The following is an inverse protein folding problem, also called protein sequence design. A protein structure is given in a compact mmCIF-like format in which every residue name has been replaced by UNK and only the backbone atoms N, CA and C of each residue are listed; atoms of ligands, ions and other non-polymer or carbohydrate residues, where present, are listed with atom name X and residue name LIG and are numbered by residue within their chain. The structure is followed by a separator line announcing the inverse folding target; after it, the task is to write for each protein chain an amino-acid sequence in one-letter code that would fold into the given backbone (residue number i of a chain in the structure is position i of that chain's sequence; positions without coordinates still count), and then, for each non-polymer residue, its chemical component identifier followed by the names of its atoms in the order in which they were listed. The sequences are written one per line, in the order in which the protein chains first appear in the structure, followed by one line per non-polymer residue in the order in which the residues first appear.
data_IF_556940521872
#
_entry.id   IF_556940521872
#
_cell.length_a   1.000
_cell.length_b   1.000
_cell.length_c   1.000
_cell.angle_alpha   90.00
_cell.angle_beta   90.00
_cell.angle_gamma   90.00
#
_symmetry.space_group_name_H-M   'P 1'
#
loop_
_entity.id
_entity.type
_entity.pdbx_description
1 polymer ?
#
# COMPACT_ATOMS: atom_id res chain seq x y z
N UNK A 1 26.75 43.58 -23.14
CA UNK A 1 25.35 42.55 -23.22
C UNK A 1 25.79 41.06 -23.78
N UNK A 2 26.91 40.88 -24.30
CA UNK A 2 27.10 39.44 -24.72
C UNK A 2 27.11 38.73 -23.65
N UNK A 3 28.15 39.28 -22.59
CA UNK A 3 28.35 38.40 -21.41
C UNK A 3 27.43 38.12 -20.37
N UNK A 4 25.99 38.80 -20.29
CA UNK A 4 25.37 38.52 -19.35
C UNK A 4 24.33 37.61 -20.21
N UNK A 5 23.80 37.12 -21.17
CA UNK A 5 23.58 36.45 -21.99
C UNK A 5 24.14 34.56 -21.59
N UNK A 6 25.28 34.50 -21.89
CA UNK A 6 25.89 33.45 -21.37
C UNK A 6 25.88 33.25 -20.35
N UNK A 7 25.83 33.83 -18.99
CA UNK A 7 25.67 33.61 -17.27
C UNK A 7 24.09 33.09 -17.19
N UNK A 8 23.20 33.56 -17.79
CA UNK A 8 21.58 32.81 -17.63
C UNK A 8 21.35 31.45 -18.58
N UNK A 9 22.29 31.26 -19.42
CA UNK A 9 22.52 29.98 -20.06
C UNK A 9 23.13 28.89 -19.48
N UNK A 10 23.81 29.36 -18.81
CA UNK A 10 24.86 28.44 -17.63
C UNK A 10 23.99 28.12 -16.27
N UNK A 11 23.64 29.17 -16.30
CA UNK A 11 22.67 29.04 -14.50
C UNK A 11 21.21 28.07 -15.40
N UNK A 12 20.90 27.90 -16.47
CA UNK A 12 19.56 27.30 -16.55
C UNK A 12 19.97 26.10 -17.24
N UNK A 13 21.08 25.46 -17.64
CA UNK A 13 21.81 24.05 -17.58
C UNK A 13 22.05 23.68 -16.32
N UNK A 14 22.31 24.33 -15.15
CA UNK A 14 22.64 23.95 -14.14
C UNK A 14 21.26 23.06 -13.19
N UNK A 15 19.58 23.81 -13.66
CA UNK A 15 19.40 23.35 -12.99
C UNK A 15 18.05 22.05 -13.44
N UNK A 16 18.89 21.60 -14.46
CA UNK A 16 17.95 20.70 -14.83
C UNK A 16 18.70 19.14 -15.00
N UNK A 17 19.72 19.10 -13.81
CA UNK A 17 20.48 17.79 -13.76
C UNK A 17 20.33 17.10 -12.61
N UNK A 18 19.31 17.27 -11.34
CA UNK A 18 18.87 16.31 -10.87
C UNK A 18 18.50 14.80 -11.45
N UNK A 19 19.44 13.78 -11.17
CA UNK A 19 19.28 12.49 -11.41
C UNK A 19 18.00 11.93 -11.40
N UNK A 20 17.05 12.04 -12.32
CA UNK A 20 15.80 12.15 -12.42
C UNK A 20 15.68 10.16 -12.46
N UNK A 21 15.01 9.54 -11.69
CA UNK A 21 14.71 8.10 -11.98
C UNK A 21 14.34 7.99 -13.27
N UNK A 22 14.81 7.40 -14.24
CA UNK A 22 13.94 7.05 -15.51
C UNK A 22 12.68 6.13 -15.10
N UNK A 23 12.11 6.56 -16.32
CA UNK A 23 10.43 5.83 -16.64
C UNK A 23 10.72 4.01 -16.95
N UNK A 24 10.83 2.98 -16.10
CA UNK A 24 10.97 1.87 -16.15
C UNK A 24 10.14 1.26 -14.79
N UNK A 25 9.90 -0.48 -14.80
CA UNK A 25 9.70 -1.42 -14.04
C UNK A 25 11.04 -2.00 -13.29
N UNK A 26 10.83 -1.29 -11.88
CA UNK A 26 12.60 -2.23 -10.83
C UNK A 26 11.87 -3.31 -10.34
N UNK A 27 12.30 -4.82 -10.46
CA UNK A 27 12.27 -5.43 -9.76
C UNK A 27 12.95 -6.01 -8.96
N UNK A 28 12.55 -7.05 -7.46
CA UNK A 28 13.96 -8.05 -6.89
C UNK A 28 12.86 -9.15 -6.71
N UNK A 29 12.79 -10.37 -7.02
CA UNK A 29 11.81 -11.33 -6.61
C UNK A 29 10.16 -10.98 -6.89
N UNK A 30 9.35 -10.93 -6.05
CA UNK A 30 7.96 -10.48 -5.96
C UNK A 30 8.01 -9.30 -6.07
N UNK A 31 8.93 -7.97 -5.35
CA UNK A 31 9.04 -6.76 -4.95
C UNK A 31 9.06 -5.70 -6.52
N UNK A 32 8.75 -4.91 -6.47
CA UNK A 32 8.32 -4.18 -8.09
C UNK A 32 8.13 -2.59 -7.51
N UNK A 33 8.77 -1.19 -8.27
CA UNK A 33 8.20 -0.52 -8.51
C UNK A 33 8.65 -0.35 -9.82
N UNK A 34 7.32 0.79 -10.59
CA UNK A 34 6.84 0.93 -11.67
C UNK A 34 6.87 2.45 -11.73
N UNK A 35 7.13 3.22 -12.50
CA UNK A 35 7.48 4.38 -12.81
C UNK A 35 7.21 5.05 -14.08
N UNK A 36 6.08 5.60 -14.48
CA UNK A 36 5.78 5.84 -16.20
C UNK A 36 4.57 6.79 -15.98
N UNK A 37 4.65 7.95 -16.82
CA UNK A 37 4.05 9.23 -16.50
C UNK A 37 3.82 9.86 -15.50
N UNK A 38 4.33 9.88 -14.43
CA UNK A 38 4.41 10.63 -13.14
C UNK A 38 3.66 9.55 -12.45
N UNK A 39 3.24 8.75 -12.72
CA UNK A 39 2.28 7.48 -11.74
C UNK A 39 3.78 6.64 -11.37
N UNK A 40 3.62 6.08 -10.36
CA UNK A 40 3.95 5.08 -9.57
C UNK A 40 3.43 3.83 -9.09
N UNK A 41 3.81 2.81 -9.81
CA UNK A 41 2.65 1.46 -8.74
C UNK A 41 3.93 0.90 -8.07
N UNK A 42 3.97 0.29 -6.61
CA UNK A 42 4.66 -0.42 -5.82
C UNK A 42 3.89 -1.97 -5.30
N UNK A 43 4.90 -2.89 -4.96
CA UNK A 43 4.41 -3.97 -4.29
C UNK A 43 5.98 -4.65 -3.58
N UNK A 44 6.16 -4.01 -2.21
CA UNK A 44 6.95 -4.06 -1.54
C UNK A 44 6.42 -5.09 0.26
N UNK A 45 7.41 -5.90 0.34
CA UNK A 45 7.63 -6.79 1.20
C UNK A 45 8.42 -6.62 2.24
N UNK A 46 8.76 -6.81 3.78
CA UNK A 46 9.49 -6.78 4.33
C UNK A 46 10.13 -5.79 5.33
N UNK A 47 9.11 -4.08 4.65
CA UNK A 47 9.72 -3.29 5.58
C UNK A 47 9.64 -2.92 7.15
N UNK A 48 8.44 -3.54 7.31
CA UNK A 48 8.11 -3.79 8.96
C UNK A 48 8.50 -5.27 9.56
N UNK A 49 9.04 -6.06 9.24
CA UNK A 49 9.77 -6.94 9.90
C UNK A 49 8.92 -8.46 9.76
N UNK A 50 8.17 -8.15 8.98
CA UNK A 50 6.90 -8.86 8.85
C UNK A 50 7.22 -9.59 7.03
N UNK A 51 7.33 -10.39 6.87
CA UNK A 51 6.97 -10.99 4.94
C UNK A 51 5.45 -10.91 4.66
N UNK A 52 5.09 -9.58 4.83
CA UNK A 52 3.85 -9.09 4.24
C UNK A 52 4.68 -7.98 3.17
N UNK A 53 3.41 -8.38 2.13
CA UNK A 53 3.99 -7.20 1.04
C UNK A 53 2.94 -6.31 1.09
N UNK A 54 3.46 -4.76 0.98
CA UNK A 54 2.22 -3.41 1.18
C UNK A 54 2.24 -2.99 -0.59
N UNK A 55 0.99 -2.98 -1.15
CA UNK A 55 1.13 -2.37 -2.76
C UNK A 55 0.13 -1.43 -2.30
N UNK A 56 0.14 -0.23 -3.70
CA UNK A 56 -0.01 0.76 -3.38
C UNK A 56 0.60 1.85 -4.33
N UNK A 57 -0.38 2.48 -5.38
CA UNK A 57 -0.22 3.33 -6.85
C UNK A 57 -0.79 4.52 -6.78
N UNK A 58 -0.29 5.42 -7.59
CA UNK A 58 -0.66 7.18 -7.33
C UNK A 58 0.75 8.08 -8.50
N UNK A 59 0.76 9.53 -7.72
CA UNK A 59 1.13 10.03 -8.53
C UNK A 59 2.23 10.32 -7.64
N UNK A 60 3.96 10.39 -8.40
CA UNK A 60 4.80 10.42 -7.44
C UNK A 60 5.44 12.14 -7.96
N UNK A 61 6.51 12.46 -7.04
CA UNK A 61 7.73 13.22 -6.61
C UNK A 61 8.64 12.85 -6.48
N UNK A 62 9.81 13.39 -7.02
CA UNK A 62 10.98 12.83 -6.49
C UNK A 62 12.00 14.33 -6.55
N UNK A 63 12.50 14.16 -5.08
CA UNK A 63 13.60 15.10 -4.48
C UNK A 63 14.69 14.54 -3.63
N UNK A 64 15.67 14.97 -4.65
CA UNK A 64 16.73 14.44 -4.93
C UNK A 64 17.46 12.63 -4.40
N UNK A 65 17.57 11.94 -3.31
CA UNK A 65 16.96 10.73 -3.52
C UNK A 65 16.16 10.09 -2.95
N UNK A 66 15.02 11.07 -2.75
CA UNK A 66 13.42 10.68 -2.00
C UNK A 66 12.36 10.43 -2.78
N UNK A 67 11.85 9.86 -3.30
CA UNK A 67 10.49 9.40 -3.78
C UNK A 67 9.21 9.45 -2.70
N UNK A 68 8.43 10.49 -3.22
CA UNK A 68 6.96 10.31 -2.58
C UNK A 68 6.35 9.69 -3.33
N UNK A 69 5.53 9.12 -3.24
CA UNK A 69 4.00 8.90 -4.00
C UNK A 69 2.62 9.09 -3.38
N UNK A 70 2.02 9.96 -3.76
CA UNK A 70 0.41 10.52 -3.11
C UNK A 70 -0.38 9.34 -3.81
N UNK A 71 -0.59 8.01 -3.02
CA UNK A 71 -1.37 7.20 -3.08
C UNK A 71 -2.85 7.54 -3.53
N UNK A 72 -3.69 7.33 -4.59
CA UNK A 72 -4.75 7.19 -4.40
C UNK A 72 -5.44 5.80 -4.91
N UNK A 73 -6.48 6.02 -5.29
CA UNK A 73 -7.54 4.34 -5.21
C UNK A 73 -6.42 3.21 -6.28
N UNK A 74 -6.21 2.07 -5.81
CA UNK A 74 -5.92 0.95 -6.37
C UNK A 74 -6.17 0.49 -6.81
N UNK A 75 -5.81 0.02 -8.37
CA UNK A 75 -6.55 -0.33 -9.50
C UNK A 75 -6.73 -2.32 -9.23
N UNK A 76 -5.84 -2.55 -8.45
CA UNK A 76 -5.50 -3.98 -8.36
C UNK A 76 -6.65 -4.79 -7.54
N UNK A 77 -6.46 -5.77 -7.29
CA UNK A 77 -7.64 -6.66 -6.58
C UNK A 77 -7.98 -6.12 -5.02
N UNK A 78 -9.07 -6.33 -4.67
CA UNK A 78 -9.49 -5.76 -3.31
C UNK A 78 -10.25 -6.88 -2.59
N UNK A 79 -10.22 -7.05 -1.20
CA UNK A 79 -11.24 -7.58 -0.58
C UNK A 79 -12.60 -7.35 -0.71
N UNK A 80 -13.46 -8.30 -0.33
CA UNK A 80 -15.04 -7.95 -1.05
C UNK A 80 -16.16 -8.82 -0.07
N UNK A 81 -17.22 -8.62 0.09
CA UNK A 81 -17.87 -9.34 0.89
C UNK A 81 -19.37 -9.78 -0.19
N UNK A 82 -20.20 -10.82 0.16
CA UNK A 82 -21.96 -11.13 -0.51
C UNK A 82 -22.41 -11.49 0.76
N UNK A 83 -23.48 -11.18 0.40
CA UNK A 83 -24.68 -11.36 1.56
C UNK A 83 -25.03 -12.47 0.90
N UNK A 84 -25.59 -13.21 2.29
CA UNK A 84 -26.35 -14.46 2.11
C UNK A 84 -27.74 -14.26 3.05
N UNK A 85 -28.57 -15.42 2.76
CA UNK A 85 -29.58 -15.20 4.01
C UNK A 85 -29.07 -15.81 4.91
N UNK A 86 -29.80 -15.05 6.14
CA UNK A 86 -29.31 -15.69 7.53
C UNK A 86 -29.68 -17.29 7.53
N UNK A 87 -28.40 -17.61 8.13
CA UNK A 87 -28.44 -19.25 8.20
C UNK A 87 -29.63 -19.65 9.99
N UNK A 88 -28.99 -18.06 11.04
CA UNK A 88 -30.32 -18.44 12.19
C UNK A 88 -30.61 -16.54 12.34
N UNK A 89 -32.23 -16.80 12.70
CA UNK A 89 -32.53 -15.41 13.06
C UNK A 89 -32.10 -14.67 14.43
N UNK A 90 -31.17 -15.37 15.03
CA UNK A 90 -30.68 -14.61 16.86
C UNK A 90 -28.84 -14.40 16.37
N UNK A 91 -28.68 -14.66 15.27
CA UNK A 91 -27.43 -14.43 14.80
C UNK A 91 -26.75 -14.54 13.54
N UNK A 92 -25.60 -13.62 13.50
CA UNK A 92 -24.97 -13.02 11.86
C UNK A 92 -23.90 -14.07 11.60
N UNK A 93 -23.86 -14.99 10.86
CA UNK A 93 -22.38 -15.80 10.72
C UNK A 93 -21.86 -14.98 9.91
N UNK A 94 -20.39 -14.73 9.95
CA UNK A 94 -19.16 -14.19 9.02
C UNK A 94 -18.68 -15.36 8.91
N UNK A 95 -18.45 -15.82 7.23
CA UNK A 95 -17.45 -16.82 6.87
C UNK A 95 -16.52 -15.81 5.94
N UNK A 96 -14.88 -16.03 5.80
CA UNK A 96 -14.13 -15.56 5.72
C UNK A 96 -12.90 -16.33 5.26
N UNK A 97 -12.81 -16.31 3.70
CA UNK A 97 -12.65 -16.88 2.74
C UNK A 97 -11.10 -15.56 1.91
N UNK A 98 -10.06 -17.02 1.47
CA UNK A 98 -9.26 -16.22 0.55
C UNK A 98 -9.31 -15.94 -1.22
N UNK A 99 -8.83 -15.16 -1.94
CA UNK A 99 -9.26 -15.42 -3.50
C UNK A 99 -9.15 -16.71 -3.91
N UNK A 100 -8.83 -17.71 -3.59
CA UNK A 100 -8.46 -18.95 -3.84
C UNK A 100 -9.98 -19.78 -3.41
N UNK A 101 -10.82 -19.08 -2.74
CA UNK A 101 -12.27 -19.86 -1.88
C UNK A 101 -12.24 -20.57 -1.02
N UNK A 102 -10.59 -20.31 -0.62
CA UNK A 102 -10.20 -21.60 0.92
C UNK A 102 -10.07 -20.74 2.61
N UNK A 103 -11.02 -21.01 3.15
CA UNK A 103 -11.17 -20.97 4.37
C UNK A 103 -9.96 -20.06 5.30
N UNK A 104 -10.17 -19.05 5.89
CA UNK A 104 -9.02 -18.27 6.54
C UNK A 104 -9.17 -17.99 7.91
N UNK A 105 -7.88 -19.02 8.69
CA UNK A 105 -7.95 -18.65 10.18
C UNK A 105 -6.49 -18.61 10.47
N UNK A 106 -5.89 -18.17 11.46
CA UNK A 106 -6.90 -16.84 12.34
C UNK A 106 -7.11 -15.65 11.55
N UNK A 107 -8.07 -14.74 11.80
CA UNK A 107 -8.67 -14.02 11.09
C UNK A 107 -9.07 -12.66 12.59
N UNK A 108 -8.95 -11.70 12.26
CA UNK A 108 -9.94 -10.84 13.18
C UNK A 108 -10.93 -10.23 12.51
N UNK A 109 -12.14 -10.46 13.08
CA UNK A 109 -13.49 -9.83 13.18
C UNK A 109 -14.15 -8.95 13.86
N UNK A 110 -14.53 -7.91 13.56
CA UNK A 110 -14.87 -6.55 15.03
C UNK A 110 -16.14 -6.21 14.28
N UNK A 111 -17.30 -6.31 15.23
CA UNK A 111 -18.07 -5.51 14.93
C UNK A 111 -18.52 -4.36 15.94
N UNK A 112 -18.91 -3.19 15.12
CA UNK A 112 -19.10 -1.45 15.38
C UNK A 112 -20.49 -1.45 15.36
N UNK A 113 -20.75 -0.50 16.32
CA UNK A 113 -22.15 0.31 16.31
C UNK A 113 -21.63 1.36 15.30
N UNK A 114 -23.36 1.49 14.88
CA UNK A 114 -23.70 2.65 14.38
C UNK A 114 -23.04 4.19 14.69
N UNK A 115 -22.53 4.22 15.78
CA UNK A 115 -22.27 5.12 16.00
C UNK A 115 -20.39 4.83 16.09
N UNK A 116 -19.38 4.09 15.04
CA UNK A 116 -18.19 3.14 15.64
C UNK A 116 -17.11 3.11 16.77
N UNK A 117 -18.36 2.66 17.37
CA UNK A 117 -17.38 2.26 18.87
C UNK A 117 -17.80 0.64 18.81
N UNK A 118 -16.66 -0.15 19.01
CA UNK A 118 -16.00 -1.51 19.09
C UNK A 118 -17.07 -1.99 19.97
N UNK A 119 -17.79 -3.13 19.18
CA UNK A 119 -18.49 -3.49 20.21
C UNK A 119 -18.09 -5.24 20.77
N UNK A 120 -17.99 -6.08 19.63
CA UNK A 120 -17.10 -7.51 19.63
C UNK A 120 -15.88 -7.33 19.23
N UNK A 121 -15.44 -8.44 19.33
CA UNK A 121 -14.00 -8.88 18.34
C UNK A 121 -13.92 -10.29 19.07
N UNK A 122 -14.02 -10.95 17.46
CA UNK A 122 -13.59 -12.37 17.31
C UNK A 122 -12.78 -12.93 16.36
N UNK A 123 -11.89 -14.09 16.40
CA UNK A 123 -11.14 -14.99 15.86
C UNK A 123 -11.81 -15.93 14.81
N UNK A 124 -11.61 -16.00 13.56
CA UNK A 124 -12.32 -17.03 12.65
C UNK A 124 -11.90 -18.46 13.40
N UNK A 125 -12.74 -19.67 13.58
CA UNK A 125 -12.53 -20.75 13.74
C UNK A 125 -11.98 -21.77 12.32
N UNK A 126 -11.04 -22.74 12.55
CA UNK A 126 -10.40 -23.26 11.26
C UNK A 126 -11.25 -23.61 10.19
N UNK A 127 -12.53 -23.66 10.32
CA UNK A 127 -13.55 -23.45 9.07
C UNK A 127 -13.68 -21.90 8.69
N UNK A 128 -12.86 -21.09 8.57
CA UNK A 128 -13.14 -19.44 8.69
C UNK A 128 -14.35 -18.63 8.70
N UNK A 129 -15.01 -19.49 10.00
CA UNK A 129 -16.51 -18.81 10.00
C UNK A 129 -16.46 -18.21 11.84
N UNK A 130 -17.30 -17.65 12.28
CA UNK A 130 -18.05 -16.74 13.68
C UNK A 130 -19.15 -16.44 13.79
N UNK A 131 -19.91 -16.14 14.33
CA UNK A 131 -21.14 -16.02 14.87
C UNK A 131 -21.32 -14.94 15.51
N UNK A 132 -21.88 -13.68 14.98
CA UNK A 132 -22.26 -12.25 15.88
C UNK A 132 -23.67 -13.00 16.69
N UNK A 133 -24.17 -12.87 18.10
CA UNK A 133 -25.28 -13.11 18.69
C UNK A 133 -26.22 -12.15 19.29
N UNK A 134 -25.06 -10.63 19.39
CA UNK A 134 -25.86 -9.13 19.87
C UNK A 134 -25.74 -8.28 18.56
N UNK A 135 -26.68 -8.48 17.44
CA UNK A 135 -27.11 -8.26 16.35
C UNK A 135 -27.32 -7.00 16.40
N UNK A 136 -28.41 -6.45 17.25
CA UNK A 136 -29.07 -5.47 17.49
C UNK A 136 -28.15 -4.17 17.38
N UNK A 137 -26.91 -3.81 17.90
CA UNK A 137 -26.54 -2.99 18.00
C UNK A 137 -25.64 -2.56 16.70
N UNK A 138 -25.25 -3.62 16.11
CA UNK A 138 -24.36 -3.58 15.00
C UNK A 138 -24.64 -2.90 13.78
N UNK A 139 -23.65 -1.35 13.63
CA UNK A 139 -23.84 -0.80 12.50
C UNK A 139 -22.98 -1.39 11.30
N UNK A 140 -21.23 -1.87 11.50
CA UNK A 140 -21.13 -2.49 10.33
C UNK A 140 -19.76 -3.46 10.93
N UNK A 141 -19.35 -4.31 10.18
CA UNK A 141 -18.35 -5.37 10.40
C UNK A 141 -17.32 -4.84 9.47
N UNK A 142 -15.84 -5.35 10.39
CA UNK A 142 -14.52 -5.04 10.05
C UNK A 142 -13.87 -6.54 9.93
N UNK A 143 -13.03 -6.80 8.81
CA UNK A 143 -12.38 -7.96 8.51
C UNK A 143 -11.05 -7.38 8.02
N UNK A 144 -9.85 -8.06 9.47
CA UNK A 144 -8.57 -7.12 8.95
C UNK A 144 -7.26 -8.58 9.82
N UNK A 145 -6.32 -8.77 8.70
CA UNK A 145 -5.32 -9.99 9.14
C UNK A 145 -4.45 -9.02 8.77
N UNK A 146 -2.99 -9.13 9.25
CA UNK A 146 -1.68 -9.35 8.29
C UNK A 146 -1.81 -9.68 7.22
N UNK A 147 -0.87 -9.01 6.07
CA UNK A 147 -0.86 -9.62 4.77
C UNK A 147 -2.23 -9.67 3.92
N UNK A 148 -3.14 -8.79 4.61
CA UNK A 148 -4.30 -8.81 3.60
C UNK A 148 -5.07 -6.88 3.66
N UNK A 149 -5.72 -7.10 2.51
CA UNK A 149 -7.00 -5.71 2.67
C UNK A 149 -7.49 -5.62 3.56
N UNK A 150 -7.96 -4.83 4.48
CA UNK A 150 -8.60 -4.80 5.84
C UNK A 150 -9.99 -4.40 4.62
N UNK A 151 -11.39 -4.99 5.17
CA UNK A 151 -12.61 -4.84 4.74
C UNK A 151 -13.47 -4.27 5.84
N UNK A 152 -14.43 -3.35 5.46
CA UNK A 152 -15.62 -2.93 6.16
C UNK A 152 -16.77 -2.65 5.76
N UNK A 153 -17.51 -3.58 5.77
CA UNK A 153 -18.65 -3.60 5.10
C UNK A 153 -20.13 -3.24 6.47
N UNK A 154 -21.34 -2.82 5.81
CA UNK A 154 -21.89 -2.33 6.25
C UNK A 154 -23.37 -3.77 6.67
N UNK A 155 -23.65 -3.65 8.45
CA UNK A 155 -24.43 -4.40 8.40
C UNK A 155 -25.98 -4.51 8.49
N UNK A 156 -25.96 -5.16 7.88
CA UNK A 156 -28.01 -5.29 7.41
C UNK A 156 -28.75 -6.82 8.22
N UNK A 157 -29.82 -6.34 8.66
CA UNK A 157 -30.05 -7.52 9.88
C UNK A 157 -30.63 -8.60 9.05
N UNK A 158 -30.88 -9.77 9.61
CA UNK A 158 -31.26 -11.40 9.01
C UNK A 158 -30.38 -11.30 7.58
N UNK A 159 -29.62 -11.07 7.73
CA UNK A 159 -27.74 -11.31 6.74
C UNK A 159 -26.72 -12.30 7.35
N UNK A 160 -26.38 -12.95 6.70
CA UNK A 160 -24.84 -13.76 6.90
C UNK A 160 -24.00 -12.94 5.79
N UNK A 161 -23.24 -12.75 5.94
CA UNK A 161 -21.65 -12.39 5.27
C UNK A 161 -20.51 -13.51 4.77
N UNK A 162 -20.31 -13.45 3.23
CA UNK A 162 -18.73 -14.27 3.06
C UNK A 162 -18.39 -13.19 2.72
N UNK A 163 -16.53 -12.96 3.28
CA UNK A 163 -15.88 -12.21 2.96
C UNK A 163 -14.49 -12.94 2.28
N UNK A 164 -14.71 -12.09 1.29
CA UNK A 164 -13.36 -12.99 0.50
C UNK A 164 -12.02 -11.76 0.78
N UNK A 165 -11.13 -12.09 1.33
CA UNK A 165 -9.95 -11.24 1.58
C UNK A 165 -9.47 -11.43 0.60
N UNK A 166 -8.39 -9.69 -0.24
CA UNK A 166 -7.49 -10.16 -0.95
C UNK A 166 -6.51 -9.99 -0.38
N UNK A 167 -5.05 -10.66 -1.09
CA UNK A 167 -3.88 -10.33 -0.25
C UNK A 167 -3.28 -9.34 -0.60
N UNK A 168 -2.18 -8.53 0.09
CA UNK A 168 -1.70 -7.43 0.34
C UNK A 168 -2.11 -6.61 0.99
N UNK A 169 -1.40 -5.80 1.81
CA UNK A 169 -2.18 -4.28 2.74
C UNK A 169 -1.62 -3.58 1.67
N UNK A 170 -2.94 -2.85 1.14
CA UNK A 170 -3.54 -1.91 0.30
C UNK A 170 -3.08 -0.20 0.95
N UNK A 171 -2.17 0.38 0.25
CA UNK A 171 -2.00 1.69 0.58
C UNK A 171 -2.86 2.85 -0.27
N UNK A 172 -3.87 3.26 0.42
CA UNK A 172 -4.48 4.46 -0.43
C UNK A 172 -4.88 5.70 0.27
N UNK A 173 -5.01 6.70 -0.54
CA UNK A 173 -5.49 8.15 0.05
C UNK A 173 -3.92 8.30 1.33
N UNK A 174 -2.74 8.18 0.83
CA UNK A 174 -1.73 8.31 1.75
C UNK A 174 -0.83 8.55 1.56
N UNK A 175 0.37 9.80 1.74
CA UNK A 175 1.88 9.47 1.26
C UNK A 175 3.00 8.60 1.53
N UNK A 176 3.40 7.82 1.09
CA UNK A 176 4.14 7.08 1.20
C UNK A 176 5.52 7.26 0.25
N UNK A 177 6.34 7.16 1.46
CA UNK A 177 7.87 7.73 1.06
C UNK A 177 8.89 7.14 0.69
N UNK A 178 9.54 6.58 -0.11
CA UNK A 178 10.91 5.96 0.18
C UNK A 178 12.16 6.56 -0.43
N UNK A 179 13.39 6.21 0.17
CA UNK A 179 14.61 6.52 0.01
C UNK A 179 15.00 5.78 -1.10
N UNK A 180 15.18 6.48 -2.27
CA UNK A 180 15.79 5.56 -3.73
C UNK A 180 17.02 6.39 -4.49
N UNK A 181 17.95 5.35 -4.20
CA UNK A 181 19.53 5.83 -4.56
C UNK A 181 19.56 4.97 -6.11
N UNK A 182 19.95 5.63 -7.17
CA UNK A 182 20.58 5.04 -8.27
C UNK A 182 21.94 4.33 -8.26
N UNK A 183 22.05 3.10 -8.40
CA UNK A 183 23.73 2.65 -7.75
C UNK A 183 24.18 2.53 -9.08
N UNK A 184 23.34 1.97 -10.02
CA UNK A 184 23.89 1.81 -11.03
C UNK A 184 23.11 2.41 -12.56
N UNK A 185 23.24 2.42 -13.91
CA UNK A 185 22.11 2.92 -14.89
C UNK A 185 20.80 1.74 -15.17
N UNK A 186 21.20 0.40 -14.14
CA UNK A 186 19.92 -0.30 -14.00
C UNK A 186 19.19 -0.82 -12.77
N UNK A 187 20.17 -0.48 -11.69
CA UNK A 187 20.09 -0.91 -10.33
C UNK A 187 19.58 0.31 -10.00
N UNK A 188 18.90 0.35 -8.74
CA UNK A 188 18.19 1.07 -7.77
C UNK A 188 18.28 0.09 -6.56
N UNK A 189 18.54 1.49 -5.52
CA UNK A 189 18.71 0.83 -4.07
C UNK A 189 17.50 1.33 -3.55
N UNK A 190 16.52 0.71 -2.86
CA UNK A 190 14.94 1.37 -2.59
C UNK A 190 14.65 0.45 -0.83
N UNK A 191 14.27 1.79 -0.09
CA UNK A 191 14.21 1.59 0.98
C UNK A 191 12.56 2.70 1.19
N UNK A 192 11.76 1.75 2.00
CA UNK A 192 10.63 2.65 2.42
C UNK A 192 10.87 3.10 3.93
N UNK A 193 10.73 4.32 3.49
CA UNK A 193 10.47 5.16 5.24
C UNK A 193 9.22 5.65 6.10
N UNK A 194 8.39 5.53 5.23
CA UNK A 194 7.09 5.67 5.76
C UNK A 194 5.93 5.48 4.85
N UNK A 195 4.73 4.95 5.06
CA UNK A 195 3.30 4.53 4.22
C UNK A 195 2.29 5.53 4.84
N UNK A 196 2.51 6.18 5.54
CA UNK A 196 1.78 7.51 5.92
C UNK A 196 2.77 8.87 6.36
N UNK A 197 3.34 9.31 5.61
CA UNK A 197 4.23 10.91 5.85
C UNK A 197 2.80 11.63 6.14
N UNK A 198 3.34 12.44 6.87
CA UNK A 198 2.79 13.96 7.13
C UNK A 198 3.71 14.88 6.78
N UNK A 199 3.76 15.74 6.06
CA UNK A 199 4.80 17.04 5.56
C UNK A 199 4.57 17.66 6.49
N UNK A 200 3.40 18.19 7.30
CA UNK A 200 3.36 18.82 8.73
C UNK A 200 3.72 20.62 7.99
N UNK A 201 4.35 21.42 8.61
CA UNK A 201 4.68 22.34 8.49
C UNK A 201 5.99 22.82 7.98
N UNK A 202 6.48 22.11 7.39
CA UNK A 202 8.06 21.86 7.01
C UNK A 202 8.40 20.70 6.47
N UNK A 203 7.67 20.06 5.25
CA UNK A 203 8.44 19.35 4.75
C UNK A 203 9.65 18.68 5.01
N UNK A 204 10.14 19.38 4.44
CA UNK A 204 12.13 18.90 3.98
C UNK A 204 12.24 18.74 5.72
N UNK A 205 12.22 18.98 6.86
CA UNK A 205 12.68 18.96 8.05
C UNK A 205 11.81 17.77 8.47
N UNK A 206 10.77 17.52 7.94
CA UNK A 206 9.97 15.92 8.67
C UNK A 206 10.78 15.05 7.81
N UNK A 207 11.29 15.33 6.84
CA UNK A 207 11.84 13.86 5.84
C UNK A 207 13.33 13.60 5.62
N UNK A 208 13.45 14.77 6.51
CA UNK A 208 15.32 14.89 7.28
C UNK A 208 15.15 13.39 8.46
N UNK A 209 13.72 13.91 9.11
CA UNK A 209 14.06 13.60 10.35
C UNK A 209 13.87 11.45 9.74
N UNK A 210 13.38 11.42 8.99
CA UNK A 210 13.08 10.16 8.49
C UNK A 210 14.02 9.54 7.83
N UNK A 211 14.65 10.03 7.39
CA UNK A 211 16.45 9.79 7.06
C UNK A 211 17.46 9.48 8.11
N UNK A 212 17.04 10.26 8.99
CA UNK A 212 18.21 9.94 10.10
C UNK A 212 17.94 8.83 11.16
N UNK A 213 16.33 8.49 11.10
CA UNK A 213 15.66 7.47 11.72
C UNK A 213 15.90 6.40 11.22
N UNK A 214 16.10 6.17 9.82
CA UNK A 214 16.38 4.95 9.31
C UNK A 214 17.34 4.76 9.46
N UNK A 215 18.76 5.48 9.34
CA UNK A 215 19.85 5.14 9.44
C UNK A 215 19.92 4.98 10.39
N UNK A 216 19.82 5.44 11.64
CA UNK A 216 19.94 4.94 13.65
C UNK A 216 19.35 3.19 13.22
N UNK A 217 18.02 2.73 12.56
CA UNK A 217 17.82 1.30 12.96
C UNK A 217 18.76 0.67 11.99
N UNK A 218 19.30 1.06 10.98
CA UNK A 218 20.19 0.21 10.31
C UNK A 218 19.35 -0.70 9.06
N UNK A 219 18.49 -0.01 8.78
CA UNK A 219 17.17 -0.58 8.10
C UNK A 219 18.04 -0.82 6.73
N UNK A 220 18.12 -1.99 5.51
CA UNK A 220 18.60 -2.90 4.90
C UNK A 220 17.32 -1.91 3.63
N UNK A 221 18.85 -1.47 2.59
CA UNK A 221 17.60 -1.64 1.47
C UNK A 221 17.38 -2.34 0.62
N UNK A 222 16.65 -2.35 -0.56
CA UNK A 222 16.31 -3.75 -1.54
C UNK A 222 17.17 -2.88 -2.28
N UNK A 223 17.41 -4.26 -3.84
CA UNK A 223 18.52 -3.96 -4.73
C UNK A 223 17.63 -4.43 -5.81
N UNK A 224 16.72 -3.56 -6.74
CA UNK A 224 16.01 -3.54 -7.44
C UNK A 224 16.52 -3.58 -8.78
N UNK A 225 16.29 -4.55 -10.08
CA UNK A 225 16.74 -4.17 -10.95
C UNK A 225 16.01 -3.89 -11.98
N UNK A 226 16.43 -3.27 -12.93
CA UNK A 226 15.69 -2.53 -14.48
C UNK A 226 14.87 -3.54 -15.36
N UNK A 227 13.74 -4.15 -15.46
CA UNK A 227 12.98 -5.01 -16.78
C UNK A 227 12.93 -4.65 -17.66
N UNK A 228 13.63 -5.56 -18.63
CA UNK A 228 13.38 -5.07 -20.05
C UNK A 228 12.51 -5.46 -20.59
N UNK A 229 11.81 -4.72 -21.25
CA UNK A 229 10.49 -5.33 -22.20
C UNK A 229 10.70 -5.43 -23.82
N UNK A 230 10.94 -6.17 -24.28
CA UNK A 230 10.98 -6.69 -25.31
C UNK A 230 10.65 -5.68 -26.37
N UNK A 231 11.27 -5.27 -27.27
CA UNK A 231 10.45 -4.69 -28.33
C UNK A 231 9.78 -5.25 -29.35
N UNK A 232 8.88 -5.29 -29.11
CA UNK A 232 7.72 -5.88 -30.05
C UNK A 232 7.56 -5.01 -31.50
N UNK A 233 8.32 -6.01 -32.46
CA UNK A 233 8.08 -5.02 -34.10
C UNK A 233 6.36 -4.97 -34.19
N UNK A 234 5.92 -3.56 -34.64
CA UNK A 234 5.03 -3.89 -35.26
C UNK A 234 5.37 -4.42 -36.81
N UNK A 235 4.42 -4.87 -36.86
CA UNK A 235 4.59 -5.76 -38.80
C UNK A 235 2.95 -5.42 -39.17
#
# INVERSE_FOLDING_TARGET
MKKTLLLLWFLSSVLLSQAQLSEATYREGNDSLSLKNQHAMFRISGFTGLSVAQVGEGKYEQIGDILVIHTGEYSGEKSSSLTLPASRKDSCMVEVVGSNNYPLYPILVESYSKSGKLLEGKVTSQEGKLFFTETEKIGSIVVSALGYHTHRLLFEPDLDYRVQLAENEIIENREVVFKCNILDEETISLLMLSDNFKAGKDRDRELQKLLKKARRNNKIDKRMKKVYVPYERKF
#
